data_IF_350112757897
#
_entry.id   IF_350112757897
#
_cell.length_a   1.000
_cell.length_b   1.000
_cell.length_c   1.000
_cell.angle_alpha   90.00
_cell.angle_beta   90.00
_cell.angle_gamma   90.00
#
_symmetry.space_group_name_H-M   'P 1'
#
loop_
_entity.id
_entity.type
_entity.pdbx_description
1 polymer ?
#
# COMPACT_ATOMS: atom_id res chain seq x y z
N UNK A 1 -17.72 19.77 29.86
CA UNK A 1 -16.18 19.86 29.73
C UNK A 1 -16.02 19.13 28.59
N UNK A 2 -15.54 20.42 27.39
CA UNK A 2 -14.78 19.82 25.84
C UNK A 2 -13.43 19.98 26.31
N UNK A 3 -12.79 18.45 26.17
CA UNK A 3 -11.26 18.45 25.97
C UNK A 3 -10.58 19.38 24.71
N UNK A 4 -10.28 20.15 24.68
CA UNK A 4 -9.73 20.81 23.57
C UNK A 4 -8.31 20.06 23.24
N UNK A 5 -8.81 19.62 21.81
CA UNK A 5 -7.76 18.99 20.36
C UNK A 5 -6.30 19.55 20.97
N UNK A 6 -5.13 19.41 21.74
CA UNK A 6 -4.44 20.30 21.44
C UNK A 6 -3.57 19.93 19.91
N UNK A 7 -4.02 21.04 19.32
CA UNK A 7 -2.36 21.09 17.97
C UNK A 7 -1.62 21.33 18.38
N UNK A 8 -0.55 20.43 17.88
CA UNK A 8 0.99 20.19 18.13
C UNK A 8 1.38 21.41 17.28
N UNK A 9 2.22 21.77 17.12
CA UNK A 9 2.65 23.09 16.70
C UNK A 9 3.31 22.59 15.38
N UNK A 10 3.40 22.87 13.96
CA UNK A 10 4.42 22.94 12.75
C UNK A 10 5.60 22.19 13.30
N UNK A 11 5.50 20.79 12.56
CA UNK A 11 6.69 20.71 11.96
C UNK A 11 6.85 21.05 10.56
N UNK A 12 7.19 22.28 9.93
CA UNK A 12 7.65 22.58 8.60
C UNK A 12 9.18 21.52 8.34
N UNK A 13 8.72 20.06 7.96
CA UNK A 13 9.97 19.62 7.97
C UNK A 13 10.45 19.28 6.10
N UNK A 14 11.06 20.05 5.80
CA UNK A 14 11.51 19.89 4.36
C UNK A 14 12.22 18.73 4.23
N UNK A 15 11.50 18.24 3.52
CA UNK A 15 11.79 16.75 2.57
C UNK A 15 13.02 17.31 1.77
N UNK A 16 13.98 17.03 2.17
CA UNK A 16 15.57 17.31 0.54
C UNK A 16 15.31 15.96 -0.11
N UNK A 17 14.87 15.81 -1.11
CA UNK A 17 15.23 15.01 -1.90
C UNK A 17 17.00 15.19 -2.76
N UNK A 18 17.84 15.06 -1.78
CA UNK A 18 19.07 14.98 -2.05
C UNK A 18 19.97 13.47 -1.08
N UNK A 19 19.64 12.39 -2.12
CA UNK A 19 19.87 11.14 -2.53
C UNK A 19 19.57 10.54 -3.79
N UNK A 20 19.99 9.80 -4.97
CA UNK A 20 19.33 9.12 -5.73
C UNK A 20 18.35 7.99 -5.26
N UNK A 21 16.94 8.37 -5.61
CA UNK A 21 16.26 7.26 -5.00
C UNK A 21 16.84 5.65 -5.85
N UNK A 22 17.96 5.32 -5.53
CA UNK A 22 18.25 3.82 -6.50
C UNK A 22 16.71 3.07 -6.22
N UNK A 23 15.64 3.48 -6.02
CA UNK A 23 14.85 1.92 -5.81
C UNK A 23 14.86 1.22 -7.03
N UNK A 24 14.61 -0.05 -6.71
CA UNK A 24 14.27 -1.14 -7.91
C UNK A 24 12.66 -0.63 -8.69
N UNK A 25 12.81 0.32 -9.68
CA UNK A 25 11.46 0.04 -10.18
C UNK A 25 10.96 -1.03 -10.86
N UNK A 26 9.70 -1.25 -9.71
CA UNK A 26 8.46 -1.50 -10.53
C UNK A 26 8.03 -1.22 -11.61
N UNK A 27 8.88 -1.15 -13.07
CA UNK A 27 8.31 -0.13 -14.12
C UNK A 27 7.04 -0.85 -14.57
N UNK A 28 5.86 -0.17 -14.47
CA UNK A 28 5.33 -0.56 -15.40
C UNK A 28 4.43 1.36 -15.95
N UNK A 29 4.99 1.97 -16.08
CA UNK A 29 4.89 3.53 -16.66
C UNK A 29 5.96 4.14 -16.71
N UNK A 30 6.17 5.40 -17.28
CA UNK A 30 7.22 5.99 -17.26
C UNK A 30 8.09 6.29 -15.87
N UNK A 31 8.75 6.51 -15.54
CA UNK A 31 9.54 6.85 -14.82
C UNK A 31 10.24 7.78 -14.42
N UNK A 32 9.28 8.58 -13.46
CA UNK A 32 9.23 9.66 -12.97
C UNK A 32 10.43 9.86 -11.45
N UNK A 33 11.62 9.99 -11.67
CA UNK A 33 12.03 10.32 -9.82
C UNK A 33 11.05 11.06 -9.11
N UNK A 34 10.51 10.24 -8.14
CA UNK A 34 10.02 10.96 -7.08
C UNK A 34 10.77 12.06 -6.15
N UNK A 35 10.64 13.21 -6.43
CA UNK A 35 11.26 14.10 -6.11
C UNK A 35 12.49 15.13 -6.95
N UNK A 36 12.24 15.06 -8.13
CA UNK A 36 12.60 15.84 -9.11
C UNK A 36 12.36 17.49 -8.70
N UNK A 37 13.27 18.56 -8.65
CA UNK A 37 12.88 19.32 -8.45
C UNK A 37 12.00 20.28 -8.97
N UNK A 38 11.10 20.87 -8.93
CA UNK A 38 10.45 21.77 -9.86
C UNK A 38 8.84 21.88 -10.04
N UNK A 39 8.99 20.37 -10.52
CA UNK A 39 7.63 19.84 -11.14
C UNK A 39 6.44 18.97 -10.47
N UNK A 40 6.96 18.24 -8.91
CA UNK A 40 6.73 17.41 -8.38
C UNK A 40 5.46 17.47 -8.29
N UNK A 41 4.47 16.98 -8.62
CA UNK A 41 2.52 16.55 -8.05
C UNK A 41 3.07 16.40 -6.88
N UNK A 42 1.48 16.09 -5.89
CA UNK A 42 1.89 15.29 -4.83
C UNK A 42 2.47 13.73 -4.89
N UNK A 43 2.66 13.05 -3.87
CA UNK A 43 3.15 12.18 -4.05
C UNK A 43 2.41 11.51 -2.56
N UNK A 44 1.70 10.02 -2.74
CA UNK A 44 1.68 9.23 -1.89
C UNK A 44 2.74 8.30 -1.58
N UNK A 45 2.18 8.07 -0.14
CA UNK A 45 2.80 6.90 0.71
C UNK A 45 2.17 5.83 1.42
N UNK A 46 2.56 4.72 1.10
CA UNK A 46 1.80 3.41 1.32
C UNK A 46 2.57 2.37 2.09
N UNK A 47 2.63 2.06 3.51
CA UNK A 47 3.17 1.23 3.86
C UNK A 47 2.46 0.27 4.08
N UNK A 48 2.77 -0.91 4.13
CA UNK A 48 2.21 -2.26 4.95
C UNK A 48 3.19 -3.67 5.40
N UNK A 49 2.83 -3.35 6.52
CA UNK A 49 3.55 -4.05 7.73
C UNK A 49 2.84 -5.01 8.42
N UNK A 50 3.22 -4.60 10.00
CA UNK A 50 2.48 -4.98 11.00
C UNK A 50 1.35 -3.89 11.08
N UNK A 51 1.20 -2.60 10.60
CA UNK A 51 0.09 -1.81 10.48
C UNK A 51 -0.08 -1.33 9.26
N UNK A 52 -0.92 -0.60 8.81
CA UNK A 52 -1.11 0.20 7.43
C UNK A 52 -1.13 1.76 7.54
N UNK A 53 -0.11 2.07 7.05
CA UNK A 53 0.62 3.82 7.02
C UNK A 53 0.48 4.61 5.79
N UNK A 54 -0.38 5.36 5.77
CA UNK A 54 -0.73 5.99 4.29
C UNK A 54 -0.42 7.58 4.78
N UNK A 55 0.51 8.02 3.75
CA UNK A 55 1.17 9.59 3.54
C UNK A 55 1.01 10.48 2.26
N UNK A 56 0.66 11.92 2.60
CA UNK A 56 1.06 11.90 1.25
C UNK A 56 2.00 13.65 1.33
N UNK A 57 2.93 13.83 0.53
CA UNK A 57 3.54 14.68 0.35
C UNK A 57 3.61 15.68 -0.63
N UNK A 58 2.86 16.55 -0.22
CA UNK A 58 2.38 17.99 -1.26
C UNK A 58 3.52 19.10 -1.48
N UNK A 59 3.79 19.29 -2.56
CA UNK A 59 4.74 20.33 -3.00
C UNK A 59 3.79 21.80 -1.40
N UNK A 60 5.13 22.38 -1.48
CA UNK A 60 4.64 23.68 -0.38
C UNK A 60 4.36 24.80 -1.50
N UNK A 61 3.23 25.85 -1.56
CA UNK A 61 2.65 26.37 -1.82
C UNK A 61 3.99 27.84 -2.29
N UNK A 62 4.81 27.85 -1.24
CA UNK A 62 5.88 28.57 -0.79
C UNK A 62 6.85 28.52 -1.93
N UNK A 63 6.55 27.46 -2.69
CA UNK A 63 8.30 26.97 -3.77
C UNK A 63 9.08 26.30 -3.03
N UNK A 64 9.17 26.12 -2.03
CA UNK A 64 10.22 25.35 -1.36
C UNK A 64 9.60 24.21 -0.26
N UNK A 65 10.05 23.01 0.10
CA UNK A 65 9.64 22.16 0.50
C UNK A 65 8.48 21.57 -0.04
N UNK A 66 8.25 20.56 1.25
CA UNK A 66 6.60 19.68 0.98
C UNK A 66 5.91 19.64 2.26
N UNK A 67 4.91 19.57 2.36
CA UNK A 67 3.63 19.59 3.25
C UNK A 67 3.47 17.76 3.69
N UNK A 68 3.37 17.17 4.81
CA UNK A 68 3.36 16.03 5.69
C UNK A 68 1.57 15.86 5.60
N UNK A 69 0.72 15.58 4.62
CA UNK A 69 -0.66 15.12 5.19
C UNK A 69 -0.29 14.07 6.01
N UNK A 70 -0.99 14.05 7.31
CA UNK A 70 -1.03 12.18 7.88
C UNK A 70 -2.63 12.08 8.12
N UNK A 71 -2.95 11.02 7.91
CA UNK A 71 -4.03 10.64 7.78
C UNK A 71 -4.30 9.38 8.09
N UNK A 72 -5.99 8.69 8.74
CA UNK A 72 -6.37 7.26 9.25
C UNK A 72 -6.48 6.52 8.23
N UNK A 73 -6.22 6.70 7.02
CA UNK A 73 -6.43 5.96 6.10
C UNK A 73 -6.95 4.41 6.27
N UNK A 74 -5.89 4.13 6.96
CA UNK A 74 -6.16 2.70 7.18
C UNK A 74 -7.78 1.62 7.90
N UNK A 75 -8.63 2.78 8.23
CA UNK A 75 -9.84 2.76 9.30
C UNK A 75 -10.60 2.90 7.87
N UNK A 76 -10.35 2.75 6.27
CA UNK A 76 -11.02 2.93 5.32
C UNK A 76 -12.04 1.62 5.25
N UNK A 77 -13.07 1.83 4.93
CA UNK A 77 -13.88 0.33 4.37
C UNK A 77 -13.04 -0.41 3.20
N UNK A 78 -13.08 -1.37 3.00
CA UNK A 78 -12.49 -2.27 2.01
C UNK A 78 -13.66 -2.92 1.40
N UNK A 79 -13.49 -2.42 -0.17
CA UNK A 79 -14.49 -3.42 -1.21
C UNK A 79 -14.03 -4.18 -1.90
N UNK A 80 -14.12 -5.50 -1.98
CA UNK A 80 -14.24 -6.52 -2.65
C UNK A 80 -14.24 -6.16 -4.93
N UNK A 81 -13.67 -6.84 -5.53
CA UNK A 81 -13.83 -6.83 -7.57
C UNK A 81 -14.31 -8.05 -7.62
N UNK A 82 -13.56 -9.12 -6.86
CA UNK A 82 -13.93 -10.40 -7.59
C UNK A 82 -15.03 -10.99 -6.45
N UNK A 83 -15.67 -11.92 -6.68
CA UNK A 83 -16.82 -13.15 -6.12
C UNK A 83 -15.74 -13.36 -4.97
N UNK A 84 -14.44 -14.54 -5.42
CA UNK A 84 -13.88 -14.88 -4.38
C UNK A 84 -13.12 -13.91 -3.17
N UNK A 85 -12.68 -12.91 -3.54
CA UNK A 85 -12.63 -11.59 -2.51
C UNK A 85 -13.39 -12.02 -1.83
N UNK A 86 -14.70 -11.23 -2.62
CA UNK A 86 -15.81 -11.38 -1.66
C UNK A 86 -16.15 -12.06 -0.39
N UNK A 87 -16.27 -13.42 -0.72
CA UNK A 87 -16.20 -15.09 0.05
C UNK A 87 -15.27 -14.84 1.52
N UNK A 88 -14.04 -14.13 0.65
CA UNK A 88 -12.63 -14.35 2.04
C UNK A 88 -13.33 -13.20 2.95
N UNK A 89 -13.21 -11.72 2.15
CA UNK A 89 -13.61 -10.80 3.03
C UNK A 89 -14.89 -10.81 3.97
N UNK A 90 -15.87 -11.65 3.17
CA UNK A 90 -17.07 -12.25 4.42
C UNK A 90 -16.72 -13.04 5.14
N UNK A 91 -15.72 -13.81 5.44
CA UNK A 91 -15.42 -14.67 6.64
C UNK A 91 -14.61 -14.02 7.67
N UNK A 92 -13.89 -13.13 6.74
CA UNK A 92 -13.14 -12.11 7.80
C UNK A 92 -13.80 -11.02 8.36
N UNK A 93 -14.78 -10.43 8.05
CA UNK A 93 -15.89 -9.54 8.83
C UNK A 93 -17.00 -10.57 9.48
N UNK A 94 -17.13 -11.99 9.30
CA UNK A 94 -18.07 -11.96 10.63
C UNK A 94 -17.19 -12.41 11.57
N UNK A 95 -16.02 -12.23 12.13
CA UNK A 95 -14.94 -12.70 12.87
C UNK A 95 -14.75 -11.13 13.35
N UNK A 96 -14.49 -10.23 12.52
CA UNK A 96 -14.27 -8.90 13.22
C UNK A 96 -15.16 -8.02 13.20
N UNK A 97 -16.55 -8.15 12.91
CA UNK A 97 -17.40 -7.01 12.38
C UNK A 97 -17.75 -6.43 11.18
N UNK A 98 -17.36 -4.61 11.29
CA UNK A 98 -16.53 -3.72 10.12
C UNK A 98 -15.34 -3.98 10.32
N UNK A 99 -14.61 -4.46 8.95
CA UNK A 99 -13.55 -4.79 8.24
C UNK A 99 -12.75 -3.51 7.93
N UNK A 100 -12.30 -3.05 8.59
CA UNK A 100 -11.22 -1.59 8.14
C UNK A 100 -10.12 -2.68 7.15
N UNK A 101 -9.40 -1.78 6.33
CA UNK A 101 -8.05 -1.68 5.23
C UNK A 101 -7.21 -2.54 6.26
N UNK A 102 -7.02 -1.87 7.00
CA UNK A 102 -5.40 -2.11 8.02
C UNK A 102 -5.54 -3.53 8.37
N UNK A 103 -6.73 -4.10 8.56
CA UNK A 103 -7.09 -5.57 8.93
C UNK A 103 -6.51 -6.07 8.37
N UNK A 104 -6.63 -6.13 6.93
CA UNK A 104 -6.47 -7.03 5.70
C UNK A 104 -5.19 -6.69 5.48
N UNK A 105 -4.86 -5.39 5.76
CA UNK A 105 -3.36 -4.89 4.61
C UNK A 105 -2.64 -4.97 5.39
N UNK A 106 -2.30 -5.90 6.23
CA UNK A 106 -1.21 -5.90 7.38
C UNK A 106 -0.49 -7.66 7.47
N UNK A 107 0.43 -8.54 8.24
CA UNK A 107 0.86 -9.62 7.92
C UNK A 107 -0.63 -10.68 8.64
N UNK A 108 -0.76 -9.81 9.62
CA UNK A 108 -2.11 -10.32 10.26
C UNK A 108 -3.44 -11.18 9.28
N UNK A 109 -3.67 -10.00 8.67
CA UNK A 109 -4.29 -9.96 7.68
C UNK A 109 -4.65 -10.51 6.40
N UNK A 110 -2.79 -10.85 5.86
CA UNK A 110 -2.28 -12.08 5.08
C UNK A 110 -2.65 -13.59 5.65
N UNK A 111 -2.07 -13.62 6.52
CA UNK A 111 -2.60 -14.74 7.46
C UNK A 111 -4.03 -15.23 7.94
N UNK A 112 -4.70 -14.56 7.90
CA UNK A 112 -6.34 -14.24 7.86
C UNK A 112 -6.86 -14.80 6.51
N UNK A 113 -6.85 -14.25 5.39
CA UNK A 113 -7.11 -14.35 4.42
C UNK A 113 -6.41 -15.76 3.93
N UNK A 114 -5.12 -16.16 4.39
CA UNK A 114 -4.56 -17.50 4.05
C UNK A 114 -5.82 -18.84 4.60
N UNK A 115 -6.32 -18.38 5.95
CA UNK A 115 -6.78 -19.63 6.57
C UNK A 115 -8.61 -19.59 6.15
N UNK A 116 -9.14 -18.44 5.92
CA UNK A 116 -10.50 -18.35 5.36
C UNK A 116 -10.42 -18.59 3.85
N UNK A 117 -9.23 -18.69 3.31
CA UNK A 117 -9.28 -19.24 1.73
C UNK A 117 -9.30 -21.10 1.81
N UNK A 118 -8.68 -20.95 2.75
CA UNK A 118 -8.34 -22.15 3.11
C UNK A 118 -9.67 -23.54 3.77
N UNK A 119 -10.38 -22.57 4.46
CA UNK A 119 -11.82 -22.94 5.02
C UNK A 119 -12.22 -22.92 4.18
N UNK A 120 -12.77 -21.97 2.87
CA UNK A 120 -13.58 -21.96 1.69
C UNK A 120 -13.22 -23.10 1.02
N UNK A 121 -12.74 -23.86 1.49
CA UNK A 121 -12.09 -24.85 0.59
C UNK A 121 -12.78 -26.12 1.11
N UNK A 122 -12.73 -26.10 1.93
CA UNK A 122 -12.83 -27.16 2.93
C UNK A 122 -11.56 -27.95 3.37
N UNK A 123 -10.50 -27.38 3.30
CA UNK A 123 -9.49 -27.79 3.94
C UNK A 123 -8.72 -27.28 5.43
N UNK A 124 -8.11 -28.16 5.80
CA UNK A 124 -7.30 -27.88 7.14
C UNK A 124 -6.32 -27.12 6.59
N UNK A 125 -6.21 -25.11 7.33
CA UNK A 125 -4.92 -24.66 7.58
C UNK A 125 -3.98 -24.93 7.96
N UNK A 126 -2.47 -24.79 7.78
CA UNK A 126 -1.68 -25.04 8.31
C UNK A 126 -1.40 -24.23 9.48
N UNK A 127 -0.42 -24.65 10.06
CA UNK A 127 -0.28 -23.38 11.16
C UNK A 127 1.49 -22.75 11.07
N UNK A 128 1.18 -22.17 9.77
CA UNK A 128 2.35 -21.15 9.70
C UNK A 128 2.61 -20.18 9.14
N UNK A 129 3.42 -19.14 10.01
CA UNK A 129 3.72 -17.80 10.12
C UNK A 129 3.79 -17.03 8.72
N UNK A 130 3.73 -15.57 8.79
CA UNK A 130 3.65 -15.06 7.47
C UNK A 130 5.02 -15.64 6.27
N UNK A 131 5.99 -15.37 7.15
CA UNK A 131 7.36 -15.96 6.27
C UNK A 131 7.76 -17.32 5.53
N UNK A 132 6.65 -18.27 6.46
CA UNK A 132 6.37 -19.17 5.40
C UNK A 132 5.14 -19.21 4.44
N UNK A 133 4.34 -18.45 4.52
CA UNK A 133 3.02 -18.23 3.45
C UNK A 133 3.87 -17.17 2.35
N UNK A 134 4.43 -16.33 2.51
CA UNK A 134 5.55 -15.31 1.55
C UNK A 134 6.26 -16.55 1.18
N UNK A 135 7.32 -17.16 1.35
CA UNK A 135 8.38 -18.75 0.83
C UNK A 135 7.52 -19.48 -0.15
N UNK A 136 6.55 -20.10 0.40
CA UNK A 136 5.51 -21.30 -0.50
C UNK A 136 4.93 -20.47 -1.64
N UNK A 137 4.47 -18.91 -1.33
CA UNK A 137 3.73 -18.50 -2.44
C UNK A 137 5.00 -18.33 -3.04
N UNK A 138 6.33 -17.77 -2.83
CA UNK A 138 6.83 -17.26 -3.91
C UNK A 138 7.68 -18.41 -4.74
N UNK A 139 7.53 -19.31 -4.14
CA UNK A 139 8.03 -20.82 -4.88
C UNK A 139 6.65 -21.50 -5.61
N UNK A 140 5.85 -21.41 -5.27
CA UNK A 140 4.24 -21.72 -6.07
C UNK A 140 4.07 -23.42 -5.20
N UNK A 141 4.80 -23.27 -4.43
CA UNK A 141 4.26 -24.38 -3.62
C UNK A 141 3.15 -24.89 -2.67
N UNK A 142 2.52 -23.84 -2.64
CA UNK A 142 1.17 -23.92 -1.91
C UNK A 142 0.10 -23.12 -2.39
N UNK A 143 -0.80 -23.35 -3.52
CA UNK A 143 -1.85 -22.18 -4.09
C UNK A 143 -2.68 -21.33 -3.57
N UNK A 144 -2.83 -21.71 -1.67
CA UNK A 144 -3.79 -20.69 -1.34
C UNK A 144 -2.32 -19.74 -0.59
N UNK A 145 -1.48 -20.43 -0.16
CA UNK A 145 -0.78 -18.80 0.03
C UNK A 145 -0.30 -18.26 -1.08
N UNK A 146 -0.41 -18.97 -2.46
CA UNK A 146 -0.26 -17.80 -3.51
C UNK A 146 -1.46 -16.95 -3.88
N UNK A 147 -2.38 -17.14 -3.85
CA UNK A 147 -4.00 -17.01 -3.75
C UNK A 147 -3.75 -15.57 -2.72
N UNK A 148 -3.50 -16.11 -1.81
CA UNK A 148 -3.63 -15.39 -0.19
C UNK A 148 -2.82 -14.10 -0.77
N UNK A 149 -1.72 -14.19 -0.87
CA UNK A 149 -0.62 -12.71 -1.07
C UNK A 149 -1.36 -11.82 -2.79
N UNK A 150 -1.70 -13.27 -4.02
CA UNK A 150 -2.53 -12.38 -4.92
C UNK A 150 -3.30 -11.08 -4.50
N UNK A 151 -4.70 -11.75 -3.16
CA UNK A 151 -5.50 -11.21 -3.15
C UNK A 151 -4.95 -9.90 -2.36
N UNK A 152 -3.65 -9.75 -1.27
CA UNK A 152 -3.04 -9.10 -0.47
C UNK A 152 -2.88 -8.06 -1.61
N UNK A 153 -2.04 -8.08 -2.62
CA UNK A 153 -1.28 -7.29 -3.55
C UNK A 153 -2.38 -6.82 -4.11
N UNK A 154 -3.01 -7.35 -4.75
CA UNK A 154 -4.73 -6.62 -5.53
C UNK A 154 -5.17 -5.47 -4.68
N UNK A 155 -6.12 -6.17 -3.17
CA UNK A 155 -6.20 -5.39 -2.55
C UNK A 155 -5.57 -4.04 -2.26
N UNK A 156 -4.09 -4.08 -2.03
CA UNK A 156 -3.02 -3.03 -1.91
C UNK A 156 -2.89 -1.91 -3.23
N UNK A 157 -3.11 -2.64 -4.23
CA UNK A 157 -3.28 -1.89 -5.84
C UNK A 157 -4.52 -0.68 -5.78
N UNK A 158 -5.88 -1.53 -5.20
CA UNK A 158 -6.89 -1.07 -5.20
C UNK A 158 -7.08 0.50 -4.12
N UNK A 159 -6.46 0.38 -2.73
CA UNK A 159 -6.18 1.27 -2.22
C UNK A 159 -5.24 2.25 -2.81
N UNK A 160 -4.19 1.74 -2.80
CA UNK A 160 -3.38 2.62 -3.90
C UNK A 160 -3.69 3.38 -5.21
N UNK A 161 -4.59 2.84 -5.62
CA UNK A 161 -5.21 3.81 -6.59
C UNK A 161 -6.10 5.23 -6.48
N UNK A 162 -6.79 4.75 -5.17
CA UNK A 162 -7.80 5.43 -4.64
C UNK A 162 -6.92 6.42 -3.57
N UNK A 163 -6.16 6.26 -3.44
CA UNK A 163 -5.35 6.86 -2.50
C UNK A 163 -4.78 7.90 -3.78
N UNK A 164 -4.32 7.68 -4.17
CA UNK A 164 -3.45 8.17 -6.13
C UNK A 164 -4.87 9.39 -6.39
N UNK A 165 -5.89 9.03 -6.98
CA UNK A 165 -7.21 9.94 -7.25
C UNK A 165 -7.64 10.88 -5.98
N UNK A 166 -7.57 10.01 -4.64
CA UNK A 166 -8.62 10.94 -4.04
C UNK A 166 -7.29 12.46 -3.32
N UNK A 167 -5.85 11.92 -3.29
CA UNK A 167 -5.01 13.01 -2.91
C UNK A 167 -4.34 13.71 -4.32
N UNK A 168 -4.63 13.33 -5.13
CA UNK A 168 -4.05 13.80 -6.89
C UNK A 168 -2.78 13.65 -6.90
N UNK A 169 -2.05 12.50 -6.72
CA UNK A 169 -0.97 12.43 -6.41
C UNK A 169 -0.14 11.79 -8.03
N UNK A 170 -0.24 12.84 -8.38
CA UNK A 170 0.10 12.79 -9.88
C UNK A 170 2.17 12.39 -9.92
N UNK A 171 2.66 13.26 -8.80
CA UNK A 171 4.02 12.87 -9.05
C UNK A 171 4.12 11.78 -8.04
N UNK A 172 3.50 10.63 -8.08
CA UNK A 172 3.56 9.22 -8.22
C UNK A 172 3.90 8.66 -6.72
N UNK A 173 3.02 6.85 -6.47
CA UNK A 173 3.15 6.36 -5.08
C UNK A 173 3.80 5.37 -5.63
N UNK A 174 4.44 5.91 -3.37
CA UNK A 174 5.97 4.69 -3.19
C UNK A 174 5.00 3.93 -1.86
N UNK A 175 5.13 2.44 -2.20
CA UNK A 175 4.99 1.42 -1.57
C UNK A 175 6.12 1.16 -0.93
N UNK A 176 5.68 0.57 0.29
CA UNK A 176 6.72 0.09 1.31
C UNK A 176 6.28 -0.63 2.50
N UNK A 177 7.02 -1.29 2.76
CA UNK A 177 6.52 -2.26 4.23
C UNK A 177 7.60 -3.55 3.32
N UNK A 178 7.69 -4.80 4.90
CA UNK A 178 8.11 -5.80 5.18
C UNK A 178 7.59 -6.69 4.32
N UNK A 179 6.45 -6.49 4.63
CA UNK A 179 5.45 -7.66 3.05
C UNK A 179 6.12 -7.62 1.56
N UNK A 180 5.99 -6.26 1.44
CA UNK A 180 6.65 -6.33 -0.13
C UNK A 180 7.60 -6.25 -0.28
N UNK A 181 8.74 -5.62 0.83
CA UNK A 181 10.12 -5.79 0.72
C UNK A 181 10.27 -8.07 0.84
N UNK A 182 9.58 -8.63 1.56
CA UNK A 182 9.44 -9.98 1.35
C UNK A 182 9.51 -10.28 -0.12
N UNK A 183 8.40 -9.98 -0.48
CA UNK A 183 8.15 -10.45 -1.84
C UNK A 183 9.09 -10.26 -3.05
N UNK A 184 10.09 -9.15 -3.36
CA UNK A 184 11.05 -9.00 -4.12
C UNK A 184 10.25 -8.97 -5.68
N UNK A 185 10.92 -9.62 -6.85
CA UNK A 185 10.33 -9.87 -7.52
C UNK A 185 9.15 -10.39 -7.98
N UNK A 186 8.75 -10.83 -6.84
CA UNK A 186 6.87 -11.37 -6.92
C UNK A 186 6.34 -10.55 -6.77
N UNK A 187 6.31 -9.49 -6.16
CA UNK A 187 5.39 -8.18 -6.36
C UNK A 187 5.07 -7.80 -7.58
N UNK A 188 6.56 -7.51 -8.66
CA UNK A 188 6.27 -7.16 -9.86
C UNK A 188 5.51 -7.86 -10.78
N UNK A 189 5.51 -8.49 -10.33
CA UNK A 189 4.06 -9.87 -10.99
C UNK A 189 3.04 -9.88 -10.77
N UNK A 190 2.68 -9.60 -9.28
CA UNK A 190 1.68 -9.46 -8.67
C UNK A 190 0.28 -8.75 -9.31
N UNK A 191 -0.90 -8.99 -8.84
CA UNK A 191 -1.70 -8.37 -9.31
C UNK A 191 -1.83 -6.83 -9.02
N UNK A 192 -1.17 -6.01 -8.05
CA UNK A 192 -1.05 -4.76 -7.66
C UNK A 192 -1.04 -3.64 -9.07
N UNK A 193 -0.73 -3.90 -9.52
CA UNK A 193 -0.68 -2.48 -10.96
C UNK A 193 -1.69 -2.55 -11.53
N UNK A 194 -2.05 -4.11 -12.06
CA UNK A 194 -3.00 -4.05 -13.08
C UNK A 194 -4.61 -3.36 -12.05
N UNK A 195 -4.64 -3.76 -10.49
CA UNK A 195 -5.52 -3.66 -9.89
C UNK A 195 -5.68 -1.75 -9.46
N UNK A 196 -3.64 -1.18 -9.10
CA UNK A 196 -3.84 0.02 -9.26
C UNK A 196 -4.78 0.84 -10.55
N UNK A 197 -4.40 0.40 -11.06
CA UNK A 197 -4.86 1.03 -12.87
C UNK A 197 -6.80 1.02 -12.92
N UNK A 198 -7.32 -0.06 -12.30
CA UNK A 198 -8.51 -0.70 -12.69
C UNK A 198 -9.22 0.47 -12.20
N UNK A 199 -9.46 1.82 -12.68
CA UNK A 199 -10.60 2.84 -11.94
C UNK A 199 -11.23 3.04 -13.20
N UNK A 200 -11.81 2.65 -14.10
CA UNK A 200 -13.05 3.08 -15.09
C UNK A 200 -12.26 4.21 -16.08
N UNK A 201 -13.10 5.14 -16.13
CA UNK A 201 -12.23 6.50 -16.69
C UNK A 201 -10.89 7.16 -16.61
N UNK A 202 -10.54 6.85 -15.08
CA UNK A 202 -9.00 7.18 -14.70
C UNK A 202 -8.26 5.91 -14.92
N UNK A 203 -8.62 5.37 -15.67
CA UNK A 203 -7.19 4.42 -15.75
C UNK A 203 -5.90 4.97 -16.62
N UNK A 204 -6.46 5.55 -17.58
CA UNK A 204 -5.54 6.47 -18.32
C UNK A 204 -4.68 6.96 -17.40
N UNK A 205 -4.89 7.74 -16.61
CA UNK A 205 -4.41 8.88 -15.33
C UNK A 205 -3.55 7.84 -14.39
N UNK A 206 -3.92 6.68 -13.95
CA UNK A 206 -3.36 6.24 -13.08
C UNK A 206 -2.32 5.18 -13.67
N UNK A 207 -2.69 5.25 -15.18
CA UNK A 207 -1.42 4.88 -15.87
C UNK A 207 -0.34 5.59 -15.88
N UNK A 208 -0.41 6.36 -15.85
CA UNK A 208 0.78 7.44 -16.17
C UNK A 208 1.35 7.92 -14.94
N UNK A 209 0.64 7.73 -13.51
CA UNK A 209 1.36 7.75 -12.48
C UNK A 209 2.14 6.10 -12.01
N UNK A 210 3.76 6.81 -11.49
CA UNK A 210 4.49 6.06 -11.58
C UNK A 210 4.17 5.29 -9.75
N UNK A 211 4.23 3.71 -10.34
CA UNK A 211 4.26 3.22 -8.49
C UNK A 211 5.94 2.99 -8.35
N UNK A 212 6.68 2.91 -7.16
CA UNK A 212 7.79 2.84 -6.71
C UNK A 212 7.85 1.87 -5.27
N UNK A 213 8.55 0.84 -5.52
CA UNK A 213 8.72 -0.02 -4.17
C UNK A 213 10.37 0.76 -3.55
N UNK A 214 9.46 1.35 -2.27
CA UNK A 214 10.88 1.64 -1.03
C UNK A 214 11.44 0.73 -0.49
N UNK A 215 12.15 -0.14 -0.51
CA UNK A 215 13.33 -0.76 0.32
C UNK A 215 13.43 -0.14 2.14
N UNK A 216 13.67 -0.84 2.49
CA UNK A 216 13.42 -1.02 3.95
C UNK A 216 14.47 0.11 4.32
N UNK A 217 15.58 0.90 3.97
CA UNK A 217 16.15 1.58 4.16
C UNK A 217 15.68 3.29 3.94
N UNK A 218 14.45 3.21 3.21
CA UNK A 218 13.85 4.18 2.54
C UNK A 218 13.19 4.90 3.27
N UNK A 219 12.85 4.57 4.64
CA UNK A 219 11.90 5.74 5.13
C UNK A 219 12.47 7.16 5.07
N UNK A 220 11.01 7.75 4.51
CA UNK A 220 10.94 9.06 4.47
C UNK A 220 11.09 9.44 6.21
N UNK A 221 12.87 10.67 5.70
CA UNK A 221 13.05 10.92 7.28
C UNK A 221 12.89 12.30 6.72
N UNK A 222 11.92 12.99 7.59
CA UNK A 222 11.77 14.54 7.85
C UNK A 222 12.84 14.91 8.83
N UNK A 223 13.81 15.62 7.67
CA UNK A 223 14.67 16.20 8.19
C UNK A 223 14.23 18.11 8.34
N UNK A 224 13.45 17.96 9.83
CA UNK A 224 13.57 18.94 10.96
C UNK A 224 14.78 19.97 10.12
N UNK A 225 14.76 21.04 9.93
CA UNK A 225 15.30 22.45 9.45
C UNK A 225 15.36 23.31 10.36
#
# INVERSE_FOLDING_TARGET
MRKAVRSRPEASAALAPRGAWTLPLLSHGPTRAVGGEGDGGTVAWIAAGATLDVRAFVPSPAGRGWLLLEGVAGQATLASHEPDEAAVLDVLARRHGQLAVEQVLCGDGVLQMYRAICQLRGEKARRIGLAAVVAHACAARDPHCSRALAMFCGLLGDLAGQVALTLGAGGGVVIAGEIVDALGDWFARSPFRRRFEARGRYRDTLRAIPTVVAGRAAQPRLIAG
#
